data_IF_997647080958
#
_entry.id   IF_997647080958
#
_cell.length_a   1.000
_cell.length_b   1.000
_cell.length_c   1.000
_cell.angle_alpha   90.00
_cell.angle_beta   90.00
_cell.angle_gamma   90.00
#
_symmetry.space_group_name_H-M   'P 1'
#
loop_
_entity.id
_entity.type
_entity.pdbx_description
1 polymer ?
#
# COMPACT_ATOMS: atom_id res chain seq x y z
N UNK A 1 15.00 31.74 -9.67
CA UNK A 1 14.94 30.41 -10.35
C UNK A 1 14.15 29.79 -9.67
N UNK A 2 13.73 28.90 -10.54
CA UNK A 2 12.47 28.34 -10.21
C UNK A 2 12.70 26.38 -10.37
N UNK A 3 13.09 25.66 -9.44
CA UNK A 3 13.20 24.53 -9.37
C UNK A 3 11.74 23.45 -9.01
N UNK A 4 11.52 22.95 -10.62
CA UNK A 4 10.20 22.04 -10.80
C UNK A 4 10.99 20.75 -10.19
N UNK A 5 9.78 20.53 -8.69
CA UNK A 5 9.73 19.22 -8.33
C UNK A 5 8.52 18.00 -9.21
N UNK A 6 8.99 16.85 -10.19
CA UNK A 6 8.10 16.37 -10.93
C UNK A 6 7.60 15.28 -9.89
N UNK A 7 6.50 14.94 -9.37
CA UNK A 7 5.65 13.86 -8.76
C UNK A 7 5.07 13.41 -10.00
N UNK A 8 4.94 11.97 -9.92
CA UNK A 8 4.63 11.00 -10.44
C UNK A 8 4.50 9.70 -9.81
N UNK A 9 3.62 9.32 -9.46
CA UNK A 9 3.05 8.27 -9.51
C UNK A 9 1.27 7.93 -9.08
N UNK A 10 0.53 7.69 -10.34
CA UNK A 10 -0.45 7.62 -10.66
C UNK A 10 -0.48 6.25 -11.80
N UNK A 11 -1.78 5.58 -11.31
CA UNK A 11 -1.81 4.98 -13.28
C UNK A 11 -2.73 5.85 -13.95
N UNK A 12 -1.58 6.07 -14.80
CA UNK A 12 -1.84 6.21 -16.34
C UNK A 12 -3.14 5.27 -16.99
N UNK A 13 -4.33 6.05 -17.07
CA UNK A 13 -5.26 5.58 -17.80
C UNK A 13 -5.17 6.64 -18.88
N UNK A 14 -4.70 6.54 -20.21
CA UNK A 14 -4.98 7.53 -21.11
C UNK A 14 -6.06 7.16 -21.94
N UNK A 15 -7.15 7.97 -21.96
CA UNK A 15 -8.45 8.00 -22.99
C UNK A 15 -8.35 8.79 -24.35
N UNK A 16 -7.88 7.92 -25.24
CA UNK A 16 -7.87 8.59 -26.83
C UNK A 16 -9.98 8.53 -26.55
N UNK A 17 -10.55 9.70 -26.47
CA UNK A 17 -11.88 9.89 -27.14
C UNK A 17 -11.85 10.92 -28.51
N UNK A 18 -12.84 10.31 -29.15
CA UNK A 18 -13.58 11.00 -30.00
C UNK A 18 -14.54 9.71 -30.60
N UNK A 19 -15.64 10.40 -30.40
CA UNK A 19 -17.30 9.74 -30.69
C UNK A 19 -17.58 8.49 -30.24
N UNK A 20 -19.20 8.71 -30.14
CA UNK A 20 -20.19 8.19 -28.93
C UNK A 20 -19.85 6.60 -29.38
N UNK A 21 -18.98 5.50 -28.31
CA UNK A 21 -19.37 3.95 -29.05
C UNK A 21 -17.76 3.09 -28.84
N UNK A 22 -17.02 4.09 -29.45
CA UNK A 22 -15.69 3.26 -29.72
C UNK A 22 -14.82 3.38 -29.56
N UNK A 23 -13.75 2.78 -28.25
CA UNK A 23 -12.95 2.97 -28.03
C UNK A 23 -12.15 1.59 -27.75
N UNK A 24 -10.29 2.46 -27.60
CA UNK A 24 -9.38 1.66 -27.46
C UNK A 24 -8.17 2.02 -26.21
N UNK A 25 -8.12 0.84 -25.53
CA UNK A 25 -7.09 1.86 -23.89
C UNK A 25 -5.91 0.89 -24.02
N UNK A 26 -5.22 0.88 -23.68
CA UNK A 26 -3.76 0.48 -23.30
C UNK A 26 -3.73 0.52 -21.39
N UNK A 27 -4.10 -0.34 -20.62
CA UNK A 27 -3.94 -0.51 -19.42
C UNK A 27 -2.65 -0.96 -19.00
N UNK A 28 -1.89 -0.69 -17.66
CA UNK A 28 -0.59 -1.75 -17.05
C UNK A 28 -2.10 -2.23 -16.14
N UNK A 29 -1.20 -3.24 -15.67
CA UNK A 29 -1.71 -3.96 -14.82
C UNK A 29 -1.48 -3.40 -13.56
N UNK A 30 -2.25 -3.52 -12.49
CA UNK A 30 -2.12 -2.67 -11.04
C UNK A 30 -1.25 -2.69 -10.36
N UNK A 31 -0.70 -2.26 -9.41
CA UNK A 31 0.54 -2.68 -8.12
C UNK A 31 0.14 -3.64 -7.35
N UNK A 32 0.67 -4.46 -7.47
CA UNK A 32 0.08 -5.69 -6.85
C UNK A 32 -0.20 -7.37 -7.51
N UNK A 33 -0.22 -7.53 -8.75
CA UNK A 33 -0.22 -8.37 -9.44
C UNK A 33 1.03 -8.76 -9.55
N UNK A 34 0.86 -10.18 -9.02
CA UNK A 34 2.16 -11.17 -8.71
C UNK A 34 2.64 -11.59 -10.24
N UNK A 35 2.81 -10.68 -11.09
CA UNK A 35 3.33 -11.20 -12.20
C UNK A 35 4.68 -11.35 -12.29
N UNK A 36 5.47 -11.91 -12.67
CA UNK A 36 6.71 -11.99 -13.51
C UNK A 36 6.79 -11.01 -14.12
N UNK A 37 8.72 -10.40 -14.23
CA UNK A 37 8.88 -9.26 -14.74
C UNK A 37 8.65 -8.98 -16.53
N UNK A 38 7.90 -10.00 -17.22
CA UNK A 38 7.08 -10.08 -18.22
C UNK A 38 5.91 -8.93 -18.28
N UNK A 39 6.05 -7.83 -18.62
CA UNK A 39 5.02 -6.51 -18.44
C UNK A 39 3.93 -7.19 -19.30
N UNK A 40 3.01 -7.50 -18.86
CA UNK A 40 1.42 -7.91 -19.05
C UNK A 40 0.73 -6.67 -19.72
N UNK A 41 0.69 -6.41 -20.90
CA UNK A 41 -0.15 -5.35 -21.82
C UNK A 41 -1.62 -5.71 -21.88
N UNK A 42 -2.49 -4.70 -21.27
CA UNK A 42 -3.92 -5.23 -21.91
C UNK A 42 -4.53 -4.30 -22.83
N UNK A 43 -4.89 -4.74 -23.63
CA UNK A 43 -5.57 -3.63 -24.57
C UNK A 43 -7.60 -3.53 -24.59
N UNK A 44 -7.88 -3.29 -24.42
CA UNK A 44 -9.12 -3.01 -24.34
C UNK A 44 -9.53 -2.24 -25.78
N UNK A 45 -10.91 -2.93 -26.24
CA UNK A 45 -11.67 -2.47 -27.52
C UNK A 45 -12.89 -2.73 -27.68
N UNK A 46 -13.44 -1.60 -27.30
CA UNK A 46 -15.03 -1.30 -27.59
C UNK A 46 -15.38 -1.24 -28.65
N UNK A 47 -16.83 -2.24 -29.32
CA UNK A 47 -17.53 -1.94 -30.31
C UNK A 47 -16.98 -2.22 -31.75
N UNK A 48 -16.39 -2.88 -31.68
CA UNK A 48 -15.55 -3.48 -32.94
C UNK A 48 -15.75 -5.02 -33.17
N UNK A 49 -16.56 -5.32 -34.31
CA UNK A 49 -16.77 -6.47 -34.70
C UNK A 49 -15.50 -7.39 -35.34
N UNK A 50 -14.94 -7.90 -34.16
CA UNK A 50 -13.72 -9.04 -34.74
C UNK A 50 -12.28 -8.05 -34.73
N UNK A 51 -11.98 -7.17 -33.91
CA UNK A 51 -11.21 -6.30 -34.42
C UNK A 51 -8.78 -7.46 -34.29
N UNK A 52 -8.54 -7.33 -35.62
CA UNK A 52 -6.85 -7.39 -35.33
C UNK A 52 -6.43 -6.08 -34.51
N UNK A 53 -6.19 -6.79 -33.29
CA UNK A 53 -5.62 -5.90 -31.99
C UNK A 53 -3.56 -5.81 -32.60
N UNK A 54 -3.20 -4.87 -32.36
CA UNK A 54 -1.71 -4.53 -33.17
C UNK A 54 -1.05 -3.85 -32.15
N UNK A 55 0.19 -4.62 -31.34
CA UNK A 55 1.06 -3.59 -30.61
C UNK A 55 2.28 -3.28 -30.92
N UNK A 56 2.61 -2.54 -30.75
CA UNK A 56 3.75 -1.76 -31.33
C UNK A 56 4.80 -0.99 -30.41
N UNK A 57 6.19 -1.84 -30.15
CA UNK A 57 7.18 -0.81 -29.48
C UNK A 57 8.24 -0.12 -29.68
N UNK A 58 8.50 1.27 -29.98
CA UNK A 58 9.05 1.74 -30.41
C UNK A 58 9.10 2.06 -31.88
N UNK A 59 7.70 1.86 -31.99
CA UNK A 59 7.45 1.70 -33.50
C UNK A 59 7.54 0.13 -34.04
N UNK A 60 8.30 -0.65 -33.74
CA UNK A 60 8.39 -2.03 -34.10
C UNK A 60 7.42 -2.97 -33.12
N UNK A 61 6.50 -3.69 -34.64
CA UNK A 61 5.40 -4.55 -34.38
C UNK A 61 5.98 -6.03 -33.59
N UNK A 62 5.43 -5.47 -32.17
CA UNK A 62 5.87 -6.45 -31.17
C UNK A 62 4.82 -7.85 -31.28
N UNK A 63 3.68 -7.65 -31.39
CA UNK A 63 2.72 -8.60 -31.43
C UNK A 63 0.89 -8.62 -31.80
N UNK A 64 0.61 -9.07 -32.21
CA UNK A 64 -0.79 -8.89 -32.65
C UNK A 64 -1.64 -10.18 -32.12
N UNK A 65 -2.90 -10.16 -32.53
CA UNK A 65 -4.38 -11.08 -31.92
C UNK A 65 -5.29 -10.85 -32.39
N UNK A 66 -6.23 -11.86 -33.11
CA UNK A 66 -7.19 -11.24 -33.90
C UNK A 66 -8.70 -11.64 -33.33
N UNK A 67 -8.37 -12.31 -31.84
CA UNK A 67 -10.03 -12.58 -30.61
C UNK A 67 -9.28 -11.79 -29.92
N UNK A 68 -10.18 -11.69 -28.53
CA UNK A 68 -10.28 -11.57 -27.30
C UNK A 68 -9.73 -12.59 -26.58
N UNK A 69 -9.10 -12.76 -25.33
CA UNK A 69 -8.62 -11.20 -24.57
C UNK A 69 -7.71 -10.87 -25.34
N UNK A 70 -7.64 -9.30 -25.14
CA UNK A 70 -6.25 -8.56 -26.46
C UNK A 70 -5.15 -8.59 -25.02
N UNK A 71 -4.61 -9.12 -24.61
CA UNK A 71 -3.33 -9.65 -23.58
C UNK A 71 -2.45 -9.97 -24.10
N UNK A 72 -1.02 -8.52 -24.25
CA UNK A 72 0.11 -8.97 -24.83
C UNK A 72 0.99 -9.54 -23.66
N UNK A 73 1.86 -10.15 -23.82
CA UNK A 73 3.38 -9.91 -22.67
C UNK A 73 4.28 -9.53 -24.03
N UNK A 74 4.83 -9.05 -23.78
CA UNK A 74 5.82 -7.59 -24.11
C UNK A 74 7.21 -7.96 -23.19
N UNK A 75 8.25 -8.41 -23.83
CA UNK A 75 10.04 -7.80 -22.97
C UNK A 75 10.06 -6.70 -23.59
N UNK A 76 10.28 -5.92 -22.88
CA UNK A 76 10.98 -4.30 -23.27
C UNK A 76 11.85 -4.21 -21.84
N UNK A 77 12.64 -3.19 -22.06
CA UNK A 77 13.90 -2.71 -21.08
C UNK A 77 13.52 -1.74 -20.31
N UNK A 78 13.19 -1.91 -18.73
CA UNK A 78 12.60 -0.68 -18.05
C UNK A 78 13.29 0.32 -18.16
N UNK A 79 14.63 0.23 -17.89
CA UNK A 79 15.60 1.04 -17.96
C UNK A 79 15.04 2.06 -19.23
N UNK A 80 14.61 2.11 -20.30
CA UNK A 80 14.21 2.96 -21.16
C UNK A 80 13.04 3.35 -21.15
N UNK A 81 12.77 4.52 -21.96
CA UNK A 81 11.75 5.56 -22.37
C UNK A 81 11.23 4.47 -23.49
N UNK A 82 9.72 4.34 -23.29
CA UNK A 82 9.35 3.41 -23.98
C UNK A 82 7.97 4.08 -25.06
N UNK A 83 7.54 3.88 -26.07
CA UNK A 83 6.30 4.16 -26.86
C UNK A 83 5.73 2.96 -26.96
N UNK A 84 4.51 2.50 -26.37
CA UNK A 84 3.23 1.52 -27.13
C UNK A 84 2.42 2.47 -27.87
N UNK A 85 2.27 1.74 -28.94
CA UNK A 85 1.41 2.27 -29.54
C UNK A 85 0.33 0.29 -30.23
N UNK A 86 -0.80 1.04 -29.69
CA UNK A 86 -1.93 -0.42 -30.14
C UNK A 86 -3.05 0.12 -31.00
N UNK A 87 -3.09 -0.31 -31.87
CA UNK A 87 -4.11 -0.46 -32.97
C UNK A 87 -4.76 -1.77 -33.21
N UNK A 88 -6.34 -1.01 -33.32
CA UNK A 88 -7.57 -2.39 -33.87
C UNK A 88 -7.98 -1.67 -35.29
N UNK A 89 -7.81 -2.69 -35.98
CA UNK A 89 -8.38 -2.96 -36.79
C UNK A 89 -9.88 -3.42 -37.31
N UNK A 90 -10.72 -3.18 -38.15
CA UNK A 90 -11.88 -4.19 -38.58
C UNK A 90 -12.19 -3.47 -40.13
N UNK A 91 -12.03 -4.22 -40.76
CA UNK A 91 -12.92 -3.56 -42.33
C UNK A 91 -11.68 -2.17 -42.75
N UNK A 92 -12.48 -1.37 -43.06
CA UNK A 92 -11.85 0.07 -42.99
C UNK A 92 -11.96 0.66 -42.17
N UNK A 93 -12.34 0.21 -40.81
CA UNK A 93 -12.19 1.02 -39.56
C UNK A 93 -10.47 0.40 -38.78
N UNK A 94 -9.94 1.97 -38.29
CA UNK A 94 -9.10 1.55 -37.34
C UNK A 94 -9.12 2.72 -36.54
N UNK A 95 -8.58 2.19 -34.99
CA UNK A 95 -8.90 2.36 -33.64
C UNK A 95 -7.26 2.75 -33.44
N UNK A 96 -6.54 3.59 -32.89
CA UNK A 96 -5.20 4.37 -32.30
C UNK A 96 -5.27 4.58 -30.86
N UNK A 97 -3.80 3.98 -30.03
CA UNK A 97 -4.15 4.87 -28.95
C UNK A 97 -2.72 4.82 -28.61
N UNK A 98 -2.24 5.49 -27.69
CA UNK A 98 -0.60 5.10 -27.44
C UNK A 98 -0.09 5.65 -26.03
N UNK A 99 0.50 4.84 -25.02
CA UNK A 99 1.18 5.04 -24.06
C UNK A 99 2.21 5.05 -24.17
N UNK A 100 3.10 5.92 -22.87
CA UNK A 100 3.90 6.74 -22.91
C UNK A 100 4.87 5.60 -21.41
N UNK A 101 5.73 5.01 -21.42
CA UNK A 101 6.25 4.67 -20.15
C UNK A 101 7.65 5.09 -20.20
N UNK A 102 7.78 6.12 -19.00
CA UNK A 102 9.32 6.54 -18.79
C UNK A 102 9.95 5.34 -18.14
N UNK A 103 11.12 5.56 -18.85
CA UNK A 103 12.73 5.04 -17.78
C UNK A 103 11.96 4.94 -16.52
N UNK A 104 11.94 3.65 -16.21
CA UNK A 104 11.85 3.87 -14.53
C UNK A 104 14.07 3.20 -14.74
N UNK A 105 14.45 4.62 -13.93
CA UNK A 105 15.91 4.69 -13.30
C UNK A 105 15.89 2.96 -11.96
N UNK A 106 16.12 2.07 -12.85
CA UNK A 106 16.05 0.54 -12.03
C UNK A 106 17.48 0.20 -11.63
N UNK A 107 18.01 0.37 -10.28
CA UNK A 107 19.34 0.08 -9.93
C UNK A 107 18.99 -1.49 -10.01
N UNK A 108 19.51 -2.19 -10.63
CA UNK A 108 19.31 -3.61 -11.11
C UNK A 108 20.95 -4.04 -9.92
N UNK A 109 20.36 -4.60 -8.68
CA UNK A 109 21.83 -5.01 -8.38
C UNK A 109 21.47 -6.52 -8.24
N UNK A 110 22.62 -7.15 -8.13
CA UNK A 110 22.70 -8.88 -8.33
C UNK A 110 22.65 -9.34 -7.10
N UNK A 111 21.77 -10.58 -6.81
CA UNK A 111 21.50 -11.05 -5.70
C UNK A 111 21.87 -11.94 -5.08
N UNK A 112 21.98 -11.65 -3.13
CA UNK A 112 22.56 -12.02 -2.63
C UNK A 112 21.63 -12.13 -0.99
N UNK A 113 21.69 -13.06 -0.30
CA UNK A 113 20.95 -13.43 0.85
C UNK A 113 21.36 -12.54 2.20
N UNK A 114 20.13 -12.39 2.74
CA UNK A 114 20.28 -11.69 4.17
C UNK A 114 19.43 -12.24 5.31
N UNK A 115 19.33 -12.18 6.39
CA UNK A 115 18.41 -12.88 7.37
C UNK A 115 18.44 -11.38 8.20
N UNK A 116 16.90 -11.25 8.22
CA UNK A 116 16.45 -10.13 9.61
C UNK A 116 15.43 -10.89 10.45
N UNK A 117 16.07 -11.24 11.60
CA UNK A 117 15.42 -11.47 12.83
C UNK A 117 14.48 -10.58 13.42
N UNK A 118 13.07 -10.69 13.68
CA UNK A 118 12.52 -9.92 14.66
C UNK A 118 12.45 -11.09 15.59
N UNK A 119 12.54 -10.41 17.36
CA UNK A 119 12.56 -11.17 18.53
C UNK A 119 10.90 -11.04 18.87
N UNK A 120 10.46 -12.05 18.66
CA UNK A 120 9.47 -12.76 18.84
C UNK A 120 9.76 -14.03 20.29
N UNK A 121 9.17 -13.80 21.55
CA UNK A 121 9.82 -14.84 22.43
C UNK A 121 9.65 -15.99 21.46
N UNK A 122 8.36 -16.34 20.93
CA UNK A 122 7.86 -17.52 21.25
C UNK A 122 7.79 -18.53 18.78
N UNK A 123 8.16 -17.41 18.52
CA UNK A 123 7.91 -18.12 17.33
C UNK A 123 9.04 -17.35 16.05
N UNK A 124 10.00 -17.72 15.56
CA UNK A 124 10.38 -17.75 14.95
C UNK A 124 9.92 -17.65 13.21
N UNK A 125 10.00 -16.66 12.66
CA UNK A 125 8.86 -16.92 11.52
C UNK A 125 10.30 -16.28 10.33
N UNK A 126 10.17 -17.12 9.64
CA UNK A 126 11.19 -17.24 8.30
C UNK A 126 10.65 -16.46 6.77
N UNK A 127 11.02 -15.01 7.56
CA UNK A 127 10.27 -14.62 5.55
C UNK A 127 11.67 -14.48 4.43
N UNK A 128 12.07 -15.35 3.67
CA UNK A 128 12.29 -15.35 2.78
C UNK A 128 12.17 -14.44 1.83
N UNK A 129 13.21 -12.79 1.80
CA UNK A 129 13.09 -12.05 0.45
C UNK A 129 14.35 -11.66 -0.39
N UNK A 130 14.14 -11.42 -1.61
CA UNK A 130 15.42 -11.46 -2.42
C UNK A 130 16.20 -9.93 -2.43
N UNK A 131 17.05 -10.46 -2.39
CA UNK A 131 18.18 -8.87 -2.19
C UNK A 131 18.82 -8.72 -3.40
N UNK A 132 19.01 -7.16 -3.82
CA UNK A 132 20.26 -6.38 -4.25
C UNK A 132 19.82 -5.18 -4.07
N UNK A 133 21.06 -4.57 -3.41
CA UNK A 133 20.91 -3.06 -3.42
C UNK A 133 20.33 -2.66 -2.71
N UNK A 134 20.43 -3.04 -1.13
CA UNK A 134 20.18 -2.43 0.21
C UNK A 134 20.93 -1.19 0.26
N UNK A 135 20.82 0.02 -0.49
CA UNK A 135 20.86 1.38 0.58
C UNK A 135 19.45 0.77 1.73
N UNK A 136 19.85 0.80 3.03
CA UNK A 136 19.25 1.15 4.03
C UNK A 136 17.98 1.85 3.78
N UNK A 137 17.55 1.74 3.65
CA UNK A 137 16.57 2.52 3.46
C UNK A 137 16.08 3.79 5.07
N UNK A 138 16.61 4.75 5.02
CA UNK A 138 16.96 5.52 6.28
C UNK A 138 15.24 5.67 6.54
N UNK A 139 14.44 4.61 7.37
CA UNK A 139 13.17 4.49 7.44
C UNK A 139 12.95 5.57 8.74
N UNK A 140 14.06 6.52 9.10
CA UNK A 140 14.04 8.07 10.04
C UNK A 140 13.29 8.82 8.68
N UNK A 141 13.65 8.89 8.04
CA UNK A 141 13.65 9.53 6.81
C UNK A 141 12.24 9.81 6.55
N UNK A 142 11.30 8.84 6.72
CA UNK A 142 10.19 8.91 6.11
C UNK A 142 8.88 8.67 7.59
N UNK A 143 8.00 9.81 7.28
CA UNK A 143 7.39 10.19 8.56
C UNK A 143 6.10 8.85 8.27
N UNK A 144 6.09 8.46 9.12
CA UNK A 144 5.18 7.47 9.75
C UNK A 144 3.70 8.19 9.41
N UNK A 145 3.21 7.54 8.91
CA UNK A 145 1.84 7.72 8.70
C UNK A 145 0.54 6.67 9.13
N UNK A 146 -0.73 7.75 9.91
CA UNK A 146 -0.71 6.61 10.48
C UNK A 146 -2.15 6.98 9.82
N UNK A 147 -3.06 6.11 10.15
CA UNK A 147 -4.84 6.41 9.83
C UNK A 147 -5.22 5.78 11.25
N UNK A 148 -6.01 6.81 12.05
CA UNK A 148 -6.50 6.66 13.10
C UNK A 148 -8.55 6.20 12.39
N UNK A 149 -8.41 5.17 12.40
CA UNK A 149 -10.15 4.93 12.05
C UNK A 149 -11.22 4.59 13.60
N UNK A 150 -12.00 5.32 13.83
CA UNK A 150 -12.88 4.78 15.04
C UNK A 150 -14.14 4.72 14.96
N UNK A 151 -14.78 3.57 15.12
CA UNK A 151 -15.92 3.14 14.90
C UNK A 151 -16.84 4.17 16.05
N UNK A 152 -18.10 5.05 15.31
CA UNK A 152 -18.83 5.81 16.22
C UNK A 152 -20.30 5.18 16.03
N UNK A 153 -20.29 4.20 15.63
CA UNK A 153 -21.56 3.60 15.83
C UNK A 153 -22.53 3.62 16.74
N UNK A 154 -24.06 2.96 17.15
CA UNK A 154 -24.62 2.86 18.37
C UNK A 154 -23.84 1.94 19.24
N UNK A 155 -23.42 0.41 18.78
CA UNK A 155 -22.75 0.20 20.08
C UNK A 155 -21.53 0.54 20.68
N UNK A 156 -20.99 1.68 20.11
CA UNK A 156 -19.99 1.95 20.78
C UNK A 156 -20.25 3.23 21.84
N UNK A 157 -21.12 3.76 21.83
CA UNK A 157 -21.73 4.59 23.12
C UNK A 157 -21.72 4.47 24.52
N UNK A 158 -21.25 3.13 24.83
CA UNK A 158 -21.24 3.14 26.23
C UNK A 158 -19.47 3.22 26.35
N UNK A 159 -18.70 3.09 25.16
CA UNK A 159 -17.08 3.30 25.37
C UNK A 159 -16.89 4.53 24.99
N UNK A 160 -17.70 6.10 24.74
CA UNK A 160 -17.73 7.12 24.19
C UNK A 160 -16.26 7.49 25.30
N UNK A 161 -16.21 7.99 26.86
CA UNK A 161 -14.88 8.36 27.43
C UNK A 161 -14.06 8.18 27.19
N UNK A 162 -13.90 6.79 27.27
CA UNK A 162 -12.72 5.63 27.12
C UNK A 162 -11.57 5.85 25.93
N UNK A 163 -12.91 5.90 24.79
CA UNK A 163 -12.50 6.49 23.61
C UNK A 163 -12.00 7.46 23.35
N UNK A 164 -12.64 8.55 23.72
CA UNK A 164 -12.26 10.10 23.84
C UNK A 164 -10.49 10.40 24.73
N UNK A 165 -10.88 9.49 25.56
CA UNK A 165 -8.89 9.81 26.38
C UNK A 165 -8.28 8.96 25.39
N UNK A 166 -8.22 7.85 25.07
CA UNK A 166 -7.55 7.09 23.93
C UNK A 166 -7.07 8.26 22.58
N UNK A 167 -8.13 8.47 22.00
CA UNK A 167 -8.18 9.66 20.90
C UNK A 167 -7.40 10.94 21.28
N UNK A 168 -7.54 11.80 22.65
CA UNK A 168 -6.83 12.88 22.70
C UNK A 168 -5.43 12.30 22.75
N UNK A 169 -5.07 11.33 23.44
CA UNK A 169 -3.75 10.86 23.64
C UNK A 169 -2.84 10.67 22.37
N UNK A 170 -3.92 10.04 21.09
CA UNK A 170 -3.13 9.68 19.90
C UNK A 170 -3.00 11.00 19.29
N UNK A 171 -3.57 12.34 19.42
CA UNK A 171 -4.05 13.26 18.92
C UNK A 171 -2.67 13.94 19.23
N UNK A 172 -2.53 13.78 20.50
CA UNK A 172 -1.28 14.65 21.24
C UNK A 172 0.04 14.18 20.36
N UNK A 173 0.60 13.08 20.97
CA UNK A 173 1.41 12.20 20.31
C UNK A 173 1.73 12.66 19.01
N UNK A 174 0.33 12.37 18.04
CA UNK A 174 0.60 13.14 16.80
C UNK A 174 1.37 14.46 16.42
N UNK A 175 0.86 15.10 17.29
CA UNK A 175 1.40 16.61 17.28
C UNK A 175 2.95 16.89 17.92
N UNK A 176 3.16 16.00 18.38
CA UNK A 176 4.63 16.07 18.86
C UNK A 176 5.69 15.31 18.34
N UNK A 177 4.92 14.44 17.69
CA UNK A 177 5.82 13.21 16.38
C UNK A 177 5.58 14.03 15.26
N UNK A 178 6.68 13.91 14.23
CA UNK A 178 6.33 14.47 13.21
C UNK A 178 5.92 13.21 12.60
N UNK A 179 4.57 12.40 12.38
CA UNK A 179 3.83 11.82 12.11
C UNK A 179 2.95 12.32 11.16
N UNK A 180 2.24 11.70 10.10
CA UNK A 180 1.51 11.83 9.20
C UNK A 180 0.16 11.70 9.72
N UNK A 181 -0.82 11.88 10.41
CA UNK A 181 -1.83 11.58 11.10
C UNK A 181 -3.26 11.56 10.07
N UNK A 182 -4.28 10.89 9.84
CA UNK A 182 -5.70 11.01 9.11
C UNK A 182 -6.30 10.45 10.20
N UNK A 183 -7.48 11.03 10.73
CA UNK A 183 -8.55 10.51 11.59
C UNK A 183 -9.65 10.44 10.63
N UNK A 184 -10.32 9.33 10.83
CA UNK A 184 -11.39 8.98 10.33
C UNK A 184 -12.27 8.16 11.28
N UNK A 185 -13.67 9.04 11.18
CA UNK A 185 -15.03 8.09 11.78
C UNK A 185 -15.86 7.41 11.07
N UNK A 186 -16.45 6.49 11.43
CA UNK A 186 -17.55 5.34 10.72
C UNK A 186 -19.02 5.63 11.03
N UNK A 187 -19.96 5.61 10.93
CA UNK A 187 -20.82 4.71 11.18
C UNK A 187 -21.26 3.31 10.05
N UNK A 188 -22.47 4.51 9.11
CA UNK A 188 -22.86 3.65 7.82
C UNK A 188 -21.64 4.48 7.10
N UNK A 189 -21.33 5.57 7.22
CA UNK A 189 -20.29 6.31 6.11
C UNK A 189 -18.67 6.72 6.83
N UNK A 190 -17.44 6.10 6.04
CA UNK A 190 -16.78 7.09 6.48
C UNK A 190 -16.44 8.02 6.58
N UNK A 191 -15.75 8.84 7.07
CA UNK A 191 -15.93 10.41 7.16
C UNK A 191 -14.55 10.78 7.48
N UNK A 192 -13.84 11.72 6.48
CA UNK A 192 -12.59 12.30 7.13
C UNK A 192 -12.87 13.33 7.98
N UNK A 193 -12.13 13.29 9.20
CA UNK A 193 -12.33 14.68 10.64
C UNK A 193 -10.58 15.80 10.52
N UNK A 194 -10.99 16.72 9.76
CA UNK A 194 -9.96 17.64 10.25
C UNK A 194 -10.09 17.83 11.48
N UNK A 195 -8.76 17.37 11.95
CA UNK A 195 -8.46 17.26 13.40
C UNK A 195 -7.45 18.44 13.96
N UNK A 196 -7.29 19.21 13.05
CA UNK A 196 -6.54 20.24 13.15
C UNK A 196 -7.17 21.31 13.90
N UNK A 197 -8.50 20.99 13.99
CA UNK A 197 -9.45 22.46 14.45
C UNK A 197 -9.92 21.38 15.91
N UNK A 198 -9.59 20.11 16.18
CA UNK A 198 -9.28 19.49 17.16
C UNK A 198 -8.59 19.50 18.91
N UNK A 199 -8.59 20.89 19.23
CA UNK A 199 -8.05 21.51 20.79
C UNK A 199 -8.43 20.41 21.99
N UNK A 200 -9.46 20.13 21.83
CA UNK A 200 -9.97 19.52 22.76
C UNK A 200 -10.71 18.41 23.46
N UNK A 201 -10.22 17.53 24.29
CA UNK A 201 -11.80 16.43 24.81
C UNK A 201 -12.38 16.48 24.20
N UNK A 202 -13.12 17.50 24.41
CA UNK A 202 -15.17 17.59 24.64
C UNK A 202 -14.89 17.77 22.57
N UNK A 203 -14.02 18.71 22.21
CA UNK A 203 -13.93 18.21 20.49
C UNK A 203 -14.05 16.99 19.95
N UNK A 204 -13.15 16.05 20.85
CA UNK A 204 -13.19 14.66 20.50
C UNK A 204 -14.71 13.98 20.90
N UNK A 205 -14.94 14.71 21.82
CA UNK A 205 -16.37 13.94 22.32
C UNK A 205 -18.14 14.26 21.29
N UNK A 206 -17.32 15.53 20.50
CA UNK A 206 -18.63 15.63 19.81
C UNK A 206 -18.41 15.19 18.53
N UNK A 207 -17.58 14.57 18.22
CA UNK A 207 -17.69 13.49 17.00
C UNK A 207 -18.41 12.23 16.98
N UNK A 208 -18.64 11.98 18.39
CA UNK A 208 -19.20 10.40 18.54
C UNK A 208 -21.06 10.55 18.72
N UNK A 209 -21.64 11.49 17.82
CA UNK A 209 -23.11 12.42 18.13
C UNK A 209 -23.83 11.18 17.21
N UNK A 210 -23.73 10.04 16.60
CA UNK A 210 -23.77 9.13 15.50
C UNK A 210 -24.98 7.99 16.30
N UNK A 211 -25.88 7.54 15.27
CA UNK A 211 -26.62 6.27 15.48
C UNK A 211 -26.93 4.98 14.26
N UNK A 212 -25.87 4.95 13.38
CA UNK A 212 -25.86 4.44 12.43
C UNK A 212 -25.25 2.85 12.24
N UNK A 213 -25.52 1.90 11.63
CA UNK A 213 -24.84 0.50 11.46
C UNK A 213 -23.06 0.68 11.73
N UNK A 214 -22.53 -0.25 11.57
CA UNK A 214 -21.28 -0.06 11.97
C UNK A 214 -20.66 -0.79 10.27
N UNK A 215 -19.89 -0.46 9.61
CA UNK A 215 -19.53 -0.56 8.03
C UNK A 215 -17.80 -0.74 8.38
N UNK A 216 -17.18 -1.53 9.59
CA UNK A 216 -15.85 -1.67 9.55
C UNK A 216 -15.09 -1.94 8.28
N UNK A 217 -15.17 -3.03 7.50
CA UNK A 217 -14.49 -3.25 7.06
C UNK A 217 -14.49 -1.83 5.56
N UNK A 218 -15.76 -2.06 4.74
CA UNK A 218 -15.70 -1.01 3.84
C UNK A 218 -15.27 0.34 4.50
N UNK A 219 -15.11 0.71 5.83
CA UNK A 219 -14.54 2.27 5.84
C UNK A 219 -12.82 1.90 6.16
N UNK A 220 -12.54 0.66 6.79
CA UNK A 220 -11.13 0.58 6.57
C UNK A 220 -10.57 0.40 5.02
N UNK A 221 -11.19 0.05 4.08
CA UNK A 221 -10.80 -0.16 2.00
C UNK A 221 -10.85 1.22 2.21
N UNK A 222 -12.02 2.42 2.46
CA UNK A 222 -11.91 3.49 1.89
C UNK A 222 -10.75 4.38 2.42
N UNK A 223 -10.28 3.81 3.81
CA UNK A 223 -9.42 4.75 4.55
C UNK A 223 -8.18 4.44 4.10
N UNK A 224 -7.87 3.19 3.46
CA UNK A 224 -6.78 3.12 2.93
C UNK A 224 -6.06 4.11 1.44
N UNK A 225 -7.24 4.48 0.92
CA UNK A 225 -7.02 5.17 -0.07
C UNK A 225 -6.56 6.32 0.07
N UNK A 226 -6.49 6.86 1.45
CA UNK A 226 -5.75 8.06 2.34
C UNK A 226 -4.24 7.72 2.65
N UNK A 227 -3.92 6.82 2.52
CA UNK A 227 -2.22 6.48 2.40
C UNK A 227 -1.39 6.81 1.66
N UNK A 228 -0.65 7.74 1.91
CA UNK A 228 0.37 8.33 1.05
C UNK A 228 1.28 7.55 0.70
N UNK A 229 2.51 7.86 0.01
CA UNK A 229 3.58 6.80 -0.49
C UNK A 229 4.78 6.91 0.32
N UNK A 230 3.98 6.96 1.82
CA UNK A 230 5.34 6.43 2.99
C UNK A 230 5.61 4.77 2.89
N UNK A 231 6.41 4.12 3.51
CA UNK A 231 6.98 2.70 3.62
C UNK A 231 6.06 2.77 5.14
N UNK A 232 6.15 3.26 5.84
CA UNK A 232 5.54 3.01 7.54
C UNK A 232 4.37 3.65 7.63
N UNK A 233 3.11 2.45 7.18
CA UNK A 233 1.42 2.56 7.13
C UNK A 233 1.10 1.76 8.26
N UNK A 234 0.13 2.58 9.13
CA UNK A 234 0.07 2.04 10.37
C UNK A 234 -1.95 2.27 10.10
N UNK A 235 -2.35 1.61 10.71
CA UNK A 235 -4.24 1.71 10.69
C UNK A 235 -4.10 1.16 12.37
N UNK A 236 -5.00 2.41 12.68
CA UNK A 236 -5.28 2.38 14.30
C UNK A 236 -6.56 1.97 14.40
N UNK A 237 -7.28 1.01 14.25
CA UNK A 237 -8.90 0.55 14.24
C UNK A 237 -9.36 0.64 15.74
N UNK A 238 -10.23 1.54 15.72
CA UNK A 238 -10.95 1.64 17.28
C UNK A 238 -12.39 1.65 17.46
N UNK A 239 -12.83 0.26 17.69
CA UNK A 239 -13.81 -0.37 17.63
C UNK A 239 -14.25 -2.04 18.69
N UNK A 240 -15.15 -2.20 18.72
CA UNK A 240 -16.23 -3.18 19.19
C UNK A 240 -15.60 -4.43 18.58
N UNK A 241 -15.84 -4.34 17.11
CA UNK A 241 -15.61 -5.31 16.00
C UNK A 241 -16.58 -5.66 15.67
N UNK A 242 -17.96 -5.24 15.87
CA UNK A 242 -19.00 -5.35 15.02
C UNK A 242 -19.09 -5.07 13.58
N UNK A 243 -19.35 -5.60 12.67
CA UNK A 243 -19.31 -5.18 11.50
C UNK A 243 -20.95 -5.91 11.28
N UNK A 244 -21.65 -5.19 10.89
CA UNK A 244 -23.45 -5.56 10.25
C UNK A 244 -23.65 -4.80 8.99
N UNK A 245 -22.64 -4.33 8.56
CA UNK A 245 -23.27 -3.65 7.60
C UNK A 245 -22.26 -3.33 6.26
N UNK A 246 -20.75 -3.93 6.30
CA UNK A 246 -19.90 -3.94 5.38
C UNK A 246 -20.05 -4.77 3.97
N UNK A 247 -19.79 -4.43 3.11
CA UNK A 247 -20.23 -5.36 1.53
C UNK A 247 -18.81 -6.01 1.58
N UNK A 248 -18.17 -5.47 1.69
CA UNK A 248 -16.85 -6.32 1.76
C UNK A 248 -16.40 -7.19 2.54
N UNK A 249 -15.62 -8.33 2.13
CA UNK A 249 -15.12 -9.70 2.96
C UNK A 249 -14.15 -9.61 3.23
N UNK A 250 -13.66 -9.95 4.61
CA UNK A 250 -12.75 -10.22 5.61
C UNK A 250 -11.60 -10.67 4.51
N UNK A 251 -11.70 -11.68 3.20
CA UNK A 251 -10.48 -12.05 2.74
C UNK A 251 -10.22 -10.94 1.44
N UNK A 252 -11.22 -10.10 1.15
CA UNK A 252 -10.79 -8.61 -0.02
C UNK A 252 -10.29 -7.86 0.71
N UNK A 253 -10.79 -7.57 2.12
CA UNK A 253 -9.83 -6.41 2.95
C UNK A 253 -8.34 -6.97 3.39
N UNK A 254 -7.97 -8.38 3.89
CA UNK A 254 -6.79 -8.73 4.32
C UNK A 254 -5.89 -8.42 2.95
N UNK A 255 -6.70 -8.85 1.52
CA UNK A 255 -5.75 -8.48 0.19
C UNK A 255 -5.58 -6.90 0.12
N UNK A 256 -6.30 -5.94 0.05
CA UNK A 256 -5.45 -4.56 0.89
C UNK A 256 -4.94 -4.22 1.55
N UNK A 257 -4.94 -4.51 2.60
CA UNK A 257 -4.13 -4.11 3.98
C UNK A 257 -2.63 -5.16 3.58
N UNK A 258 -2.86 -6.01 2.38
CA UNK A 258 -1.14 -6.91 2.36
C UNK A 258 -0.96 -5.96 0.94
N UNK A 259 -1.14 -5.69 0.07
CA UNK A 259 -0.72 -4.66 -1.41
C UNK A 259 -0.49 -3.27 -0.52
N UNK A 260 -1.07 -2.51 0.12
CA UNK A 260 -1.00 -1.62 0.97
C UNK A 260 0.49 -1.26 2.04
N UNK A 261 0.86 -2.48 2.41
CA UNK A 261 1.62 -2.58 3.19
C UNK A 261 1.18 -2.25 4.65
N UNK A 262 0.34 -1.96 4.82
CA UNK A 262 -0.21 -1.40 5.80
C UNK A 262 -0.44 -1.89 7.17
N UNK A 263 0.12 -2.19 8.70
CA UNK A 263 -0.24 -3.09 9.70
C UNK A 263 -1.10 -2.38 10.44
N UNK A 264 -1.78 -3.29 10.69
CA UNK A 264 -3.60 -3.29 10.96
C UNK A 264 -3.41 -3.27 12.70
N UNK A 265 -3.18 -2.08 13.67
CA UNK A 265 -3.43 -2.12 15.27
C UNK A 265 -5.38 -2.53 15.57
N UNK A 266 -5.34 -3.06 16.29
CA UNK A 266 -6.94 -3.33 16.27
C UNK A 266 -7.43 -2.59 18.01
N UNK A 267 -7.96 -1.59 18.46
CA UNK A 267 -7.99 -1.49 20.27
C UNK A 267 -9.27 -1.60 20.53
N UNK A 268 -9.42 -2.74 20.51
CA UNK A 268 -10.49 -3.90 21.38
C UNK A 268 -11.26 -3.05 22.39
N UNK A 269 -12.66 -2.33 21.79
CA UNK A 269 -13.44 -2.16 23.35
C UNK A 269 -13.95 -2.93 24.11
N UNK A 270 -14.96 -3.91 23.29
CA UNK A 270 -15.51 -5.01 23.67
C UNK A 270 -14.73 -6.42 23.71
N UNK A 271 -14.56 -6.92 24.90
CA UNK A 271 -14.21 -8.32 24.91
C UNK A 271 -14.58 -9.15 24.37
N UNK A 272 -15.95 -9.43 23.35
CA UNK A 272 -16.46 -10.18 22.23
C UNK A 272 -15.70 -10.70 21.32
N UNK A 273 -14.86 -11.80 21.47
CA UNK A 273 -13.87 -11.95 20.04
C UNK A 273 -14.56 -11.68 18.69
N UNK A 274 -14.30 -11.01 18.31
CA UNK A 274 -14.05 -11.10 16.57
C UNK A 274 -12.83 -11.33 15.95
N UNK A 275 -13.01 -12.33 15.80
CA UNK A 275 -11.79 -13.89 15.25
C UNK A 275 -11.31 -13.18 14.08
N UNK A 276 -12.09 -12.54 13.12
CA UNK A 276 -11.95 -12.40 11.70
C UNK A 276 -11.25 -11.05 11.61
N UNK A 277 -11.24 -10.21 12.40
CA UNK A 277 -10.55 -8.85 12.62
C UNK A 277 -9.27 -9.20 13.42
N UNK A 278 -9.11 -9.99 14.23
CA UNK A 278 -7.98 -10.85 15.35
C UNK A 278 -6.96 -11.19 14.15
N UNK A 279 -7.10 -12.18 13.61
CA UNK A 279 -6.79 -12.68 12.42
C UNK A 279 -6.47 -11.71 10.78
N UNK A 280 -6.96 -10.94 10.90
CA UNK A 280 -6.45 -9.56 9.70
C UNK A 280 -5.38 -9.01 10.48
N UNK A 281 -5.78 -8.41 12.15
CA UNK A 281 -4.41 -7.76 12.69
C UNK A 281 -3.12 -8.11 12.65
N UNK A 282 -3.09 -9.73 13.02
CA UNK A 282 -2.47 -10.95 12.88
C UNK A 282 -1.36 -10.67 11.63
N UNK A 283 -2.57 -11.03 10.30
CA UNK A 283 -1.59 -11.30 8.99
C UNK A 283 -1.48 -9.77 8.33
N UNK A 284 -1.73 -8.95 8.89
CA UNK A 284 -0.54 -7.39 8.26
C UNK A 284 0.35 -6.96 8.72
N UNK A 285 0.74 -7.77 9.99
CA UNK A 285 1.99 -7.53 10.77
C UNK A 285 1.75 -6.61 11.80
N UNK A 286 0.21 -6.26 12.58
CA UNK A 286 0.02 -5.66 13.44
C UNK A 286 -0.40 -6.65 14.75
N UNK A 287 -1.30 -6.18 15.53
CA UNK A 287 -2.03 -6.67 16.80
C UNK A 287 -2.87 -6.47 17.64
N UNK A 288 -4.04 -6.56 18.66
CA UNK A 288 -5.10 -6.09 18.88
C UNK A 288 -4.33 -6.02 20.22
N UNK A 289 -5.28 -5.41 20.51
CA UNK A 289 -5.03 -4.29 22.04
C UNK A 289 -6.16 -4.61 22.70
N UNK A 290 -6.60 -4.54 24.07
CA UNK A 290 -7.99 -4.67 24.77
C UNK A 290 -7.42 -4.43 26.01
N UNK A 291 -9.12 -2.80 26.13
CA UNK A 291 -8.97 -2.06 27.50
C UNK A 291 -8.02 -1.05 27.49
N UNK A 292 -8.26 -0.47 28.65
CA UNK A 292 -7.62 0.79 28.84
C UNK A 292 -5.82 0.65 28.84
N UNK A 293 -5.20 -0.72 28.84
CA UNK A 293 -4.26 -1.09 29.42
C UNK A 293 -3.38 -0.89 27.85
N UNK A 294 -4.56 -0.65 27.22
CA UNK A 294 -3.98 -0.49 25.25
C UNK A 294 -2.96 0.79 24.68
N UNK A 295 -3.81 2.05 25.57
CA UNK A 295 -2.72 2.77 25.39
C UNK A 295 -1.34 3.11 25.45
N UNK A 296 -0.82 2.15 26.65
CA UNK A 296 0.40 1.89 27.27
C UNK A 296 1.27 1.19 26.09
N UNK A 297 0.86 -0.23 25.74
CA UNK A 297 1.08 -0.80 25.09
C UNK A 297 1.45 -0.33 23.48
N UNK A 298 0.40 0.70 23.00
CA UNK A 298 -0.10 1.26 21.99
C UNK A 298 1.41 2.12 21.71
N UNK A 299 1.21 2.98 22.59
CA UNK A 299 2.67 4.17 22.97
C UNK A 299 3.67 3.59 22.75
N UNK A 300 4.08 2.23 23.53
CA UNK A 300 5.66 1.82 23.49
C UNK A 300 5.64 0.89 23.04
N UNK A 301 4.45 0.72 21.78
CA UNK A 301 4.65 -0.34 20.13
C UNK A 301 5.21 1.58 18.83
N UNK A 302 4.15 2.36 18.66
CA UNK A 302 4.25 3.30 18.37
C UNK A 302 6.09 4.05 18.19
N UNK A 303 6.62 4.10 19.44
CA UNK A 303 8.00 4.48 20.09
C UNK A 303 8.95 3.50 19.72
N UNK A 304 8.56 2.04 19.85
CA UNK A 304 9.49 1.37 19.25
C UNK A 304 9.51 0.99 17.51
N UNK A 305 8.42 1.12 17.13
CA UNK A 305 8.39 1.18 15.62
C UNK A 305 9.08 2.46 14.93
N UNK A 306 8.49 3.93 15.80
CA UNK A 306 9.57 4.43 15.51
C UNK A 306 10.96 4.62 15.61
N UNK A 307 11.63 4.12 16.60
CA UNK A 307 12.82 4.34 17.21
C UNK A 307 13.47 2.68 16.64
N UNK A 308 13.00 2.12 15.97
CA UNK A 308 13.89 0.33 14.95
C UNK A 308 14.46 1.47 13.64
N UNK A 309 14.68 2.63 13.69
CA UNK A 309 15.47 3.13 12.77
C UNK A 309 16.71 3.63 13.22
N UNK A 310 17.04 3.14 14.19
CA UNK A 310 18.82 4.12 14.71
C UNK A 310 19.76 3.09 14.88
N UNK A 311 19.98 2.28 14.61
CA UNK A 311 21.50 1.50 14.82
C UNK A 311 21.49 -0.05 13.96
N UNK A 312 22.20 0.43 12.62
CA UNK A 312 22.69 -0.44 12.42
C UNK A 312 23.52 -1.34 13.22
N UNK A 313 23.38 -2.40 13.50
CA UNK A 313 24.32 -3.82 13.83
C UNK A 313 25.41 -4.09 12.59
N UNK A 314 26.24 -3.41 12.94
CA UNK A 314 27.53 -3.65 11.77
C UNK A 314 28.42 -4.91 12.97
N UNK A 315 27.69 -5.66 11.86
CA UNK A 315 28.52 -6.80 12.14
C UNK A 315 29.96 -6.89 11.05
N UNK A 316 30.70 -7.20 12.05
CA UNK A 316 31.73 -7.10 11.76
C UNK A 316 32.49 -8.15 10.63
N UNK A 317 32.33 -7.61 9.07
CA UNK A 317 33.04 -8.88 8.68
C UNK A 317 34.53 -8.89 9.12
N UNK A 318 34.61 -10.60 9.49
CA UNK A 318 35.67 -11.23 9.73
C UNK A 318 36.19 -11.07 8.25
N UNK A 319 37.18 -11.04 7.96
CA UNK A 319 38.10 -11.01 6.51
C UNK A 319 38.74 -12.13 6.77
N UNK A 320 38.50 -13.84 6.46
CA UNK A 320 39.20 -14.13 6.52
C UNK A 320 40.26 -14.16 4.71
N UNK A 321 41.44 -13.61 4.99
CA UNK A 321 41.87 -13.80 3.67
C UNK A 321 42.59 -15.04 3.32
N UNK A 322 41.80 -15.16 1.78
CA UNK A 322 42.71 -16.49 1.33
C UNK A 322 43.60 -15.99 0.72
N UNK A 323 44.43 -16.79 0.59
CA UNK A 323 45.62 -16.87 0.01
C UNK A 323 45.52 -16.55 -1.66
N UNK A 324 46.22 -15.67 -1.67
CA UNK A 324 46.57 -15.15 -3.29
C UNK A 324 47.77 -16.26 -3.80
N UNK A 325 47.84 -17.01 -4.64
CA UNK A 325 48.72 -17.77 -5.94
C UNK A 325 48.87 -16.50 -6.77
N UNK A 326 50.18 -16.51 -6.31
CA UNK A 326 51.40 -15.77 -7.84
C UNK A 326 51.47 -16.87 -8.39
N UNK A 327 51.38 -16.55 -9.90
CA UNK A 327 52.07 -16.54 -11.06
C UNK A 327 53.39 -16.58 -11.36
N UNK A 328 55.01 -16.94 -11.16
CA UNK A 328 55.90 -16.68 -11.41
C UNK A 328 55.83 -17.06 -13.28
N UNK A 329 56.34 -16.02 -13.57
CA UNK A 329 57.12 -15.68 -15.32
C UNK A 329 58.15 -15.19 -15.02
N UNK A 330 59.45 -15.73 -14.54
CA UNK A 330 60.76 -15.31 -15.54
C UNK A 330 60.66 -14.44 -17.03
N UNK A 331 61.43 -13.89 -17.56
CA UNK A 331 62.43 -13.29 -17.08
C UNK A 331 62.70 -12.00 -16.85
#
# INVERSE_FOLDING_TARGET
>A
MIKKKALLNGAFLFFGTWSIGQSIAIVSPLPGDALDRDQLVVVTVDELQSPRVELSVDGQLRAARSKPPYSFRIQWDPQAEHRLLAIARSGDRTLRTEAYFPALAVDVVQEVTARLVFPFPDRESVIVMPQAGVRALDIAKYPAEIILLVDISGSMAPFKNEMTAIISRLLTYARHQSVNLQWVVFDETPRVVDWSQVQSPEQVASVFASRGKSVVRDSMAASLLLLGPSPRRVMVLVSDGADDGSALSATELGSYLKSTGCALIWLKTDPLDNRQLSQLSRRSGGFVLEGIQAWQQLQSHLEGQLAFALEPEVDEVISSQGKLFQPRWSE
#
